data_IF_466661555406
#
_entry.id   IF_466661555406
#
_cell.length_a   1.000
_cell.length_b   1.000
_cell.length_c   1.000
_cell.angle_alpha   90.00
_cell.angle_beta   90.00
_cell.angle_gamma   90.00
#
_symmetry.space_group_name_H-M   'P 1'
#
loop_
_entity.id
_entity.type
_entity.pdbx_description
1 polymer ?
#
# COMPACT_ATOMS: atom_id res chain seq x y z
N UNK A 1 -15.79 16.76 -15.43
CA UNK A 1 -14.51 16.42 -14.83
C UNK A 1 -15.10 15.79 -12.95
N UNK A 2 -14.88 14.98 -12.57
CA UNK A 2 -15.76 14.64 -11.41
C UNK A 2 -14.57 14.33 -10.37
N UNK A 3 -15.07 15.29 -8.96
CA UNK A 3 -14.47 14.48 -7.73
C UNK A 3 -14.78 14.82 -6.25
N UNK A 4 -14.29 14.16 -5.71
CA UNK A 4 -14.47 14.42 -4.49
C UNK A 4 -13.36 14.88 -3.26
N UNK A 5 -13.42 15.66 -2.13
CA UNK A 5 -12.52 16.07 -1.17
C UNK A 5 -13.40 16.08 0.10
N UNK A 6 -12.41 15.45 0.80
CA UNK A 6 -12.69 15.22 1.87
C UNK A 6 -13.08 17.01 2.93
N UNK A 7 -14.60 16.69 3.19
CA UNK A 7 -14.53 18.03 4.22
C UNK A 7 -13.53 18.49 5.08
N UNK A 8 -12.50 17.93 5.79
CA UNK A 8 -11.66 17.53 6.50
C UNK A 8 -10.00 18.64 6.13
N UNK A 9 -10.36 18.48 4.57
CA UNK A 9 -9.20 19.19 3.89
C UNK A 9 -9.71 20.05 2.72
N UNK A 10 -10.93 20.90 2.97
CA UNK A 10 -11.70 22.08 2.19
C UNK A 10 -10.56 22.77 1.45
N UNK A 11 -9.61 23.68 2.88
CA UNK A 11 -8.51 24.46 2.81
C UNK A 11 -7.56 24.35 1.03
N UNK A 12 -7.61 23.12 0.18
CA UNK A 12 -6.92 22.30 -0.71
C UNK A 12 -7.74 22.40 -1.74
N UNK A 13 -9.13 23.15 -1.48
CA UNK A 13 -10.39 22.68 -3.09
C UNK A 13 -9.53 23.39 -4.43
N UNK A 14 -9.03 24.57 -4.46
CA UNK A 14 -8.36 25.43 -5.56
C UNK A 14 -7.14 24.41 -6.35
N UNK A 15 -6.33 23.68 -5.33
CA UNK A 15 -5.81 22.94 -5.52
C UNK A 15 -5.62 22.23 -6.27
N UNK A 16 -6.67 20.58 -5.86
CA UNK A 16 -7.35 19.81 -6.10
C UNK A 16 -7.58 20.07 -7.40
N UNK A 17 -8.69 20.90 -7.93
CA UNK A 17 -9.23 21.34 -9.08
C UNK A 17 -8.41 21.89 -10.49
N UNK A 18 -7.30 21.92 -9.85
CA UNK A 18 -5.91 22.43 -10.82
C UNK A 18 -4.76 21.39 -11.25
N UNK A 19 -4.92 19.97 -10.25
CA UNK A 19 -4.41 18.56 -10.49
C UNK A 19 -4.02 18.49 -11.26
N UNK A 20 -5.80 18.16 -12.54
CA UNK A 20 -5.41 17.76 -13.87
C UNK A 20 -4.67 18.60 -14.94
N UNK A 21 -4.86 19.97 -14.79
CA UNK A 21 -3.49 20.89 -15.93
C UNK A 21 -2.25 20.83 -15.36
N UNK A 22 -1.76 21.07 -13.83
CA UNK A 22 -0.47 21.30 -13.22
C UNK A 22 0.07 19.95 -13.14
N UNK A 23 -0.30 18.93 -13.07
CA UNK A 23 0.37 17.74 -12.75
C UNK A 23 1.68 17.76 -14.09
N UNK A 24 1.56 17.40 -14.90
CA UNK A 24 2.74 17.36 -16.12
C UNK A 24 3.99 18.22 -16.08
N UNK A 25 3.43 19.82 -15.26
CA UNK A 25 4.52 20.53 -15.37
C UNK A 25 5.46 20.72 -13.57
N UNK A 26 4.10 20.77 -13.16
CA UNK A 26 4.68 20.89 -11.86
C UNK A 26 4.76 20.04 -10.92
N UNK A 27 5.19 20.33 -9.89
CA UNK A 27 5.42 18.95 -8.36
C UNK A 27 6.58 18.40 -8.82
N UNK A 28 7.35 17.81 -7.60
CA UNK A 28 8.59 17.22 -7.31
C UNK A 28 8.34 15.74 -7.95
N UNK A 29 8.64 15.25 -9.04
CA UNK A 29 8.28 13.94 -9.32
C UNK A 29 9.19 13.11 -8.04
N UNK A 30 8.67 12.39 -7.97
CA UNK A 30 9.39 10.84 -6.29
C UNK A 30 9.08 9.62 -7.09
N UNK A 31 8.39 9.66 -8.36
CA UNK A 31 8.11 7.98 -8.72
C UNK A 31 7.42 7.92 -10.48
N UNK A 32 8.19 7.53 -11.39
CA UNK A 32 7.59 7.58 -12.62
C UNK A 32 8.15 6.38 -13.50
N UNK A 33 6.83 5.42 -13.43
CA UNK A 33 6.62 4.05 -14.27
C UNK A 33 5.05 4.33 -14.45
N UNK A 34 4.38 3.23 -14.81
CA UNK A 34 2.95 2.83 -15.22
C UNK A 34 2.17 4.21 -14.29
N UNK A 35 2.31 4.33 -13.41
CA UNK A 35 2.19 5.92 -12.66
C UNK A 35 3.00 6.23 -12.41
N UNK A 36 2.55 7.56 -12.10
CA UNK A 36 3.26 8.83 -11.69
C UNK A 36 3.10 9.31 -10.04
N UNK A 37 3.92 10.04 -9.70
CA UNK A 37 3.83 10.47 -8.56
C UNK A 37 4.43 11.39 -7.72
N UNK A 38 4.08 12.63 -7.45
CA UNK A 38 4.79 14.13 -8.00
C UNK A 38 4.27 14.39 -6.16
N UNK A 39 5.10 15.61 -5.64
CA UNK A 39 5.04 15.70 -4.22
C UNK A 39 4.50 17.64 -4.51
N UNK A 40 3.64 17.82 -4.25
CA UNK A 40 3.77 19.50 -3.90
C UNK A 40 3.61 20.21 -2.65
N UNK A 41 3.79 21.20 -2.77
CA UNK A 41 3.68 22.18 -1.74
C UNK A 41 2.27 23.16 -1.54
N UNK A 42 1.83 23.01 -0.85
CA UNK A 42 0.55 23.80 -0.72
C UNK A 42 -0.15 24.09 0.42
N UNK A 43 0.18 25.67 0.60
CA UNK A 43 0.13 26.41 1.75
C UNK A 43 0.86 25.72 3.13
N UNK A 44 2.55 25.69 2.62
CA UNK A 44 3.43 24.94 3.82
C UNK A 44 2.95 23.33 4.42
N UNK A 45 2.37 22.98 3.70
CA UNK A 45 2.18 21.37 3.44
C UNK A 45 2.27 20.66 2.20
N UNK A 46 2.63 19.49 2.25
CA UNK A 46 3.16 18.77 1.67
C UNK A 46 2.17 17.67 1.08
N UNK A 47 1.51 18.09 0.05
CA UNK A 47 0.67 17.01 -0.85
C UNK A 47 1.32 15.92 -1.99
N UNK A 48 0.71 14.76 -1.65
CA UNK A 48 1.20 13.42 -2.43
C UNK A 48 0.09 13.42 -3.66
N UNK A 49 0.43 13.14 -4.89
CA UNK A 49 -0.76 13.14 -5.94
C UNK A 49 -0.21 12.20 -6.15
N UNK A 50 -1.13 11.46 -6.92
CA UNK A 50 -0.54 9.71 -7.58
C UNK A 50 -1.79 9.86 -8.99
N UNK A 51 -1.32 9.91 -10.15
CA UNK A 51 -2.09 10.01 -11.35
C UNK A 51 -1.87 8.49 -11.92
N UNK A 52 -2.79 7.55 -12.37
CA UNK A 52 -2.57 6.43 -12.33
C UNK A 52 -2.93 6.24 -14.50
N UNK A 53 -2.40 5.30 -14.46
CA UNK A 53 -2.09 5.15 -16.11
C UNK A 53 -4.06 4.93 -16.43
N UNK A 54 -4.17 5.30 -17.95
CA UNK A 54 -5.25 5.62 -18.02
C UNK A 54 -5.59 3.49 -18.49
N UNK A 55 -6.90 3.09 -18.28
CA UNK A 55 -6.72 1.93 -18.47
C UNK A 55 -6.26 1.73 -20.07
N UNK A 56 -6.06 0.30 -20.33
CA UNK A 56 -5.88 0.02 -21.55
C UNK A 56 -7.78 -0.23 -22.13
N UNK A 57 -7.80 -0.37 -23.34
CA UNK A 57 -9.21 -0.18 -23.86
C UNK A 57 -10.32 -1.25 -23.62
N UNK A 58 -9.70 -2.48 -23.47
CA UNK A 58 -10.82 -3.56 -23.24
C UNK A 58 -10.46 -3.62 -21.59
N UNK A 59 -10.03 -3.28 -20.54
CA UNK A 59 -10.17 -2.48 -18.92
C UNK A 59 -11.18 -1.48 -18.58
N UNK A 60 -10.95 -0.80 -19.75
CA UNK A 60 -12.20 0.27 -20.10
C UNK A 60 -13.58 -0.26 -20.32
N UNK A 61 -13.70 -1.01 -20.73
CA UNK A 61 -15.39 -1.81 -20.21
C UNK A 61 -15.14 -2.23 -19.27
N UNK A 62 -14.57 -3.48 -18.67
CA UNK A 62 -15.10 -3.78 -17.23
C UNK A 62 -15.01 -2.89 -16.39
N UNK A 63 -13.85 -1.87 -16.31
CA UNK A 63 -14.03 -0.66 -15.40
C UNK A 63 -15.76 0.34 -15.73
N UNK A 64 -16.16 0.00 -16.68
CA UNK A 64 -17.55 0.61 -16.66
C UNK A 64 -18.50 -0.17 -16.23
N UNK A 65 -18.51 -1.38 -16.45
CA UNK A 65 -19.44 -2.42 -15.49
C UNK A 65 -19.19 -2.89 -13.92
N UNK A 66 -17.56 -3.23 -14.12
CA UNK A 66 -17.12 -4.30 -12.49
C UNK A 66 -17.10 -3.79 -11.78
N UNK A 67 -15.80 -2.93 -11.93
CA UNK A 67 -14.80 -2.29 -10.60
C UNK A 67 -14.48 -0.88 -10.66
N UNK A 68 -14.51 -0.03 -9.77
CA UNK A 68 -14.61 1.18 -9.51
C UNK A 68 -13.00 1.68 -10.25
N UNK A 69 -12.56 2.80 -10.71
CA UNK A 69 -11.46 3.36 -10.85
C UNK A 69 -10.48 3.38 -9.17
N UNK A 70 -8.83 3.61 -9.78
CA UNK A 70 -8.08 3.12 -8.68
C UNK A 70 -7.93 4.10 -7.65
N UNK A 71 -8.25 5.49 -8.27
CA UNK A 71 -8.28 6.72 -7.78
C UNK A 71 -9.34 6.55 -6.38
N UNK A 72 -10.60 6.34 -7.16
CA UNK A 72 -11.65 5.63 -6.60
C UNK A 72 -11.30 4.97 -5.11
N UNK A 73 -10.95 3.70 -5.05
CA UNK A 73 -10.49 2.98 -4.57
C UNK A 73 -9.48 3.55 -3.74
N UNK A 74 -8.52 4.03 -3.88
CA UNK A 74 -7.43 4.66 -3.01
C UNK A 74 -8.00 5.32 -2.02
N UNK A 75 -8.76 6.42 -2.06
CA UNK A 75 -9.72 7.07 -1.59
C UNK A 75 -10.60 6.43 -0.78
N UNK A 76 -11.65 5.54 -1.08
CA UNK A 76 -12.13 4.59 -0.27
C UNK A 76 -11.72 3.61 0.68
N UNK A 77 -10.37 3.24 0.29
CA UNK A 77 -10.00 2.62 1.20
C UNK A 77 -9.08 2.88 1.97
N UNK A 78 -8.82 4.05 1.73
CA UNK A 78 -7.75 5.00 2.97
C UNK A 78 -8.91 5.18 4.10
N UNK A 79 -10.01 5.81 3.94
CA UNK A 79 -11.33 5.99 4.85
C UNK A 79 -11.47 5.14 5.50
N UNK A 80 -11.86 3.59 4.64
CA UNK A 80 -11.42 2.19 5.80
C UNK A 80 -10.71 1.62 6.45
N UNK A 81 -9.45 1.70 5.77
CA UNK A 81 -8.23 1.77 6.47
C UNK A 81 -8.53 2.42 8.40
N UNK A 82 -8.44 4.41 8.10
CA UNK A 82 -8.21 4.83 9.10
C UNK A 82 -9.64 4.71 10.17
N UNK A 83 -10.51 3.97 9.68
CA UNK A 83 -12.24 3.60 10.36
C UNK A 83 -11.61 2.78 11.37
N UNK A 84 -10.36 1.58 10.89
CA UNK A 84 -10.74 0.53 11.11
C UNK A 84 -9.23 0.71 12.06
N UNK A 85 -8.39 1.80 12.55
CA UNK A 85 -7.36 2.22 13.30
C UNK A 85 -6.29 1.88 12.58
N UNK A 86 -5.90 2.15 11.08
CA UNK A 86 -4.65 1.23 10.45
C UNK A 86 -4.19 2.72 9.53
N UNK A 87 -2.98 3.33 10.23
CA UNK A 87 -2.54 4.55 8.78
C UNK A 87 -2.01 4.51 7.76
N UNK A 88 -3.01 5.14 7.11
CA UNK A 88 -2.21 5.56 5.57
C UNK A 88 -2.42 6.87 5.48
N UNK A 89 -1.28 7.36 4.50
CA UNK A 89 -1.16 8.84 4.21
C UNK A 89 -3.04 9.71 4.30
N UNK A 90 -3.17 10.67 4.81
CA UNK A 90 -4.33 11.05 5.11
C UNK A 90 -5.12 11.08 3.26
N UNK A 91 -6.11 10.85 3.12
CA UNK A 91 -6.97 10.81 1.94
C UNK A 91 -7.53 12.36 1.86
N UNK A 92 -6.83 13.39 1.35
CA UNK A 92 -7.49 14.01 0.63
C UNK A 92 -8.67 14.22 -0.49
N UNK A 93 -8.16 13.87 -1.41
CA UNK A 93 -9.17 13.86 -2.44
C UNK A 93 -9.56 12.77 -3.74
N UNK A 94 -9.96 12.58 -4.72
CA UNK A 94 -9.32 11.86 -5.56
C UNK A 94 -10.12 12.87 -6.72
N UNK A 95 -9.55 12.80 -7.83
CA UNK A 95 -10.42 13.20 -9.08
C UNK A 95 -10.39 12.41 -10.58
N UNK A 96 -11.31 12.49 -11.18
CA UNK A 96 -11.58 11.90 -12.71
C UNK A 96 -11.55 12.35 -13.77
N UNK A 97 -10.68 12.52 -14.37
CA UNK A 97 -10.88 12.91 -16.03
C UNK A 97 -11.19 12.19 -16.88
N UNK A 98 -12.53 12.56 -17.37
CA UNK A 98 -13.14 11.42 -18.57
C UNK A 98 -13.10 13.07 -19.38
N UNK A 99 -12.80 11.98 -20.81
CA UNK A 99 -12.50 12.48 -22.62
C UNK A 99 -13.34 11.94 -23.49
N UNK A 100 -14.58 12.62 -23.95
CA UNK A 100 -15.88 11.59 -24.69
C UNK A 100 -16.45 10.35 -23.85
N UNK A 101 -16.51 11.00 -22.53
CA UNK A 101 -17.21 10.13 -21.86
C UNK A 101 -16.39 8.60 -21.13
N UNK A 102 -15.20 8.68 -21.70
CA UNK A 102 -14.29 7.52 -21.43
C UNK A 102 -13.00 8.09 -20.00
N UNK A 103 -12.73 7.46 -19.31
CA UNK A 103 -12.06 7.36 -18.35
C UNK A 103 -10.91 7.93 -18.86
N UNK A 104 -10.27 9.01 -18.91
CA UNK A 104 -8.60 8.95 -18.98
C UNK A 104 -7.85 9.14 -18.01
N UNK A 105 -7.45 10.51 -17.49
CA UNK A 105 -6.22 10.21 -16.15
C UNK A 105 -7.19 10.53 -14.65
N UNK A 106 -6.69 9.58 -13.97
CA UNK A 106 -7.47 9.92 -12.53
C UNK A 106 -6.11 9.96 -11.55
N UNK A 107 -6.50 10.60 -10.57
CA UNK A 107 -5.73 11.22 -9.69
C UNK A 107 -6.01 11.18 -7.83
N UNK A 108 -5.44 10.26 -7.45
CA UNK A 108 -5.26 10.43 -6.12
C UNK A 108 -4.57 10.85 -5.59
N UNK A 109 -5.19 11.90 -5.13
CA UNK A 109 -4.22 13.07 -3.11
C UNK A 109 -4.02 12.87 -1.74
N UNK A 110 -3.36 12.60 -1.43
CA UNK A 110 -3.37 12.54 0.23
C UNK A 110 -1.82 13.31 0.36
N UNK A 111 -2.20 13.81 2.07
CA UNK A 111 -1.30 13.94 2.51
C UNK A 111 0.33 13.38 2.80
N UNK A 112 1.19 13.99 1.88
CA UNK A 112 2.68 13.60 2.34
C UNK A 112 2.63 12.47 3.79
N UNK A 113 3.60 12.03 3.95
CA UNK A 113 4.19 10.87 4.87
C UNK A 113 5.77 10.90 4.59
N UNK A 114 5.98 11.16 6.08
CA UNK A 114 7.45 11.43 6.59
C UNK A 114 7.98 10.53 6.68
N UNK A 115 7.33 9.12 6.86
CA UNK A 115 7.92 7.06 7.11
C UNK A 115 8.59 7.22 6.07
N UNK A 116 9.69 6.07 6.58
CA UNK A 116 10.51 5.72 5.32
C UNK A 116 9.85 3.97 5.15
N UNK A 117 10.35 3.73 3.94
CA UNK A 117 9.87 2.90 3.17
C UNK A 117 10.47 1.46 3.97
N UNK A 118 9.28 0.29 3.75
CA UNK A 118 10.59 -0.73 4.46
C UNK A 118 11.50 -1.71 3.23
N UNK A 119 11.35 -0.84 2.26
CA UNK A 119 12.38 -1.48 1.08
C UNK A 119 13.79 -1.86 1.19
N UNK A 120 14.13 -1.17 1.93
CA UNK A 120 15.76 -1.06 2.41
C UNK A 120 16.16 -1.98 4.00
N UNK A 121 14.88 -2.36 4.48
CA UNK A 121 15.30 -3.11 5.85
C UNK A 121 14.97 -4.34 5.68
N UNK A 122 14.17 -5.40 4.58
CA UNK A 122 14.38 -6.51 3.90
C UNK A 122 16.08 -6.54 3.52
N UNK A 123 16.23 -5.69 3.08
CA UNK A 123 18.08 -5.83 2.87
C UNK A 123 19.50 -5.73 3.96
N UNK A 124 19.06 -5.31 5.47
CA UNK A 124 20.03 -5.40 6.35
C UNK A 124 19.81 -6.74 7.11
N UNK A 125 20.69 -6.58 7.46
CA UNK A 125 20.84 -7.66 9.22
C UNK A 125 19.60 -7.94 10.02
N UNK A 126 19.33 -8.75 10.08
CA UNK A 126 17.92 -9.45 11.09
C UNK A 126 17.86 -8.56 11.97
N UNK A 127 19.35 -8.98 13.22
CA UNK A 127 19.58 -8.47 14.30
C UNK A 127 19.63 -6.64 14.47
N UNK A 128 19.97 -5.84 13.42
CA UNK A 128 19.69 -4.56 13.25
C UNK A 128 18.10 -4.06 13.51
N UNK A 129 17.59 -4.76 12.95
CA UNK A 129 15.59 -5.11 12.44
C UNK A 129 14.62 -5.73 12.70
N UNK A 130 15.09 -6.54 14.13
CA UNK A 130 14.45 -7.44 14.99
C UNK A 130 13.06 -6.66 15.47
N UNK A 131 13.31 -5.71 16.06
CA UNK A 131 12.00 -4.85 16.29
C UNK A 131 11.15 -4.65 15.41
N UNK A 132 11.59 -3.76 14.07
CA UNK A 132 10.48 -3.91 12.55
C UNK A 132 9.99 -5.03 12.74
N UNK A 133 11.19 -6.08 12.13
CA UNK A 133 10.02 -7.71 12.13
C UNK A 133 8.90 -8.34 13.04
N UNK A 134 9.26 -8.03 14.35
CA UNK A 134 8.49 -8.71 15.47
C UNK A 134 7.49 -7.74 15.29
N UNK A 135 7.54 -6.07 15.30
CA UNK A 135 6.04 -5.49 15.00
C UNK A 135 5.48 -5.69 13.92
N UNK A 136 5.88 -6.31 12.47
CA UNK A 136 5.74 -6.13 11.12
C UNK A 136 4.34 -7.63 11.26
N UNK A 137 4.77 -8.89 12.56
CA UNK A 137 4.29 -9.76 12.54
C UNK A 137 2.71 -8.93 13.22
N UNK A 138 3.36 -8.78 14.19
CA UNK A 138 2.18 -8.32 15.20
C UNK A 138 1.10 -7.57 14.42
N UNK A 139 1.85 -6.88 13.78
CA UNK A 139 0.97 -5.50 12.73
C UNK A 139 0.05 -5.76 11.93
N UNK A 140 0.34 -6.96 11.16
CA UNK A 140 -0.04 -7.94 10.21
C UNK A 140 -1.23 -8.58 10.57
N UNK A 141 -0.92 -9.30 11.82
CA UNK A 141 -2.27 -9.99 12.73
C UNK A 141 -3.02 -9.58 13.00
N UNK A 142 -3.20 -8.04 13.19
CA UNK A 142 -3.94 -6.81 13.92
C UNK A 142 -4.90 -7.09 13.04
N UNK A 143 -4.09 -6.44 11.66
CA UNK A 143 -5.04 -5.77 10.05
C UNK A 143 -5.63 -7.38 9.51
N UNK A 144 -5.49 -8.67 9.60
CA UNK A 144 -5.92 -9.65 9.44
C UNK A 144 -7.69 -9.49 10.26
N UNK A 145 -6.91 -9.57 10.93
CA UNK A 145 -8.83 -9.61 12.54
C UNK A 145 -9.28 -8.32 12.35
N UNK A 146 -8.75 -7.38 11.90
CA UNK A 146 -9.63 -6.28 11.31
C UNK A 146 -10.47 -6.53 9.61
N UNK A 147 -9.97 -7.94 9.19
CA UNK A 147 -10.82 -8.24 8.46
C UNK A 147 -9.98 -7.30 6.94
N UNK A 148 -8.69 -7.19 7.04
CA UNK A 148 -8.00 -6.47 5.64
C UNK A 148 -6.95 -7.24 5.39
N UNK A 149 -6.86 -7.74 3.99
CA UNK A 149 -6.08 -8.02 3.00
C UNK A 149 -5.77 -6.86 2.05
N UNK A 150 -4.04 -7.45 1.94
CA UNK A 150 -3.74 -6.46 0.81
C UNK A 150 -3.17 -7.33 0.01
N UNK A 151 -3.75 -7.19 -1.26
CA UNK A 151 -3.36 -8.14 -2.45
C UNK A 151 -1.71 -7.55 -3.02
N UNK A 152 -1.40 -6.56 -2.58
CA UNK A 152 0.32 -6.20 -3.24
C UNK A 152 0.94 -5.65 -1.76
N UNK A 153 0.80 -6.31 -0.97
CA UNK A 153 1.39 -5.89 0.30
C UNK A 153 3.13 -6.59 0.19
N UNK A 154 4.09 -5.45 -0.18
CA UNK A 154 5.92 -5.49 -0.35
C UNK A 154 6.29 -4.33 0.41
N UNK A 155 7.50 -4.52 0.71
CA UNK A 155 8.16 -3.99 2.01
C UNK A 155 8.12 -2.55 1.35
N UNK A 156 7.84 -2.26 -0.05
CA UNK A 156 7.92 -0.52 -0.89
C UNK A 156 6.52 -0.39 -0.36
N UNK A 157 5.35 -0.96 -0.14
CA UNK A 157 4.24 -0.90 0.20
C UNK A 157 3.54 -0.42 1.75
N UNK A 158 4.54 -0.29 2.42
CA UNK A 158 4.63 -0.33 4.11
C UNK A 158 5.66 0.73 4.15
N UNK A 159 5.09 1.80 5.11
CA UNK A 159 6.23 2.68 5.61
C UNK A 159 6.38 2.80 7.03
N UNK A 160 7.06 2.81 7.57
CA UNK A 160 7.68 2.69 8.65
C UNK A 160 8.53 3.56 9.81
N UNK A 161 8.08 3.86 11.07
CA UNK A 161 8.74 4.55 11.86
C UNK A 161 8.82 4.28 13.04
N UNK A 162 10.31 4.35 13.54
CA UNK A 162 10.59 4.30 14.87
C UNK A 162 10.17 5.05 16.00
N UNK A 163 8.99 4.94 16.89
CA UNK A 163 8.97 6.03 17.77
C UNK A 163 8.97 5.60 19.35
N UNK A 164 9.23 6.27 20.39
CA UNK A 164 9.43 5.69 21.72
C UNK A 164 8.22 4.52 22.19
N UNK A 165 7.13 4.82 21.48
CA UNK A 165 5.80 3.92 21.71
C UNK A 165 6.11 2.65 20.85
N UNK A 166 7.54 2.62 20.15
CA UNK A 166 7.97 1.01 19.54
C UNK A 166 7.47 1.76 17.54
N UNK A 167 6.89 0.46 17.53
CA UNK A 167 7.40 0.71 15.47
C UNK A 167 6.18 0.91 14.84
N UNK A 168 5.64 2.38 14.45
CA UNK A 168 4.39 2.55 13.88
C UNK A 168 4.73 2.26 12.30
N UNK A 169 3.17 1.61 11.55
CA UNK A 169 3.78 1.47 10.18
C UNK A 169 2.48 2.06 9.38
N UNK A 170 2.33 2.27 8.35
CA UNK A 170 1.87 3.12 7.26
C UNK A 170 1.34 2.50 6.29
N UNK A 171 0.08 2.00 5.86
CA UNK A 171 0.31 1.46 4.10
C UNK A 171 -0.05 2.65 3.20
N UNK A 172 0.69 2.35 1.83
CA UNK A 172 0.49 2.85 0.59
C UNK A 172 -0.08 1.83 -0.33
N UNK A 173 -0.09 2.23 -1.34
CA UNK A 173 -0.67 1.57 -2.41
C UNK A 173 -2.15 0.47 -2.45
N UNK A 174 -2.88 0.62 -1.39
CA UNK A 174 -3.79 0.49 -1.04
C UNK A 174 -4.93 0.05 -2.08
N UNK A 175 -5.18 0.76 -3.34
CA UNK A 175 -6.08 0.48 -3.89
C UNK A 175 -6.51 -1.15 -4.50
N UNK A 176 -5.58 -1.99 -3.83
CA UNK A 176 -5.55 -3.41 -4.42
C UNK A 176 -6.17 -4.29 -2.76
N UNK A 177 -6.74 -3.91 -1.94
CA UNK A 177 -7.27 -4.11 -0.95
C UNK A 177 -8.46 -5.46 -1.00
N UNK A 178 -9.05 -6.45 0.04
CA UNK A 178 -9.85 -6.64 -0.12
C UNK A 178 -10.49 -6.81 1.61
N UNK A 179 -11.66 -6.66 2.12
CA UNK A 179 -12.41 -6.53 3.12
C UNK A 179 -13.09 -7.28 3.50
N UNK A 180 -12.53 -8.80 4.16
CA UNK A 180 -13.86 -9.51 4.64
C UNK A 180 -12.54 -10.69 5.43
N UNK A 181 -13.15 -11.62 5.66
CA UNK A 181 -12.29 -12.83 7.15
C UNK A 181 -10.96 -13.60 6.30
N UNK A 182 -9.90 -12.86 7.06
CA UNK A 182 -8.46 -13.74 6.50
C UNK A 182 -8.12 -15.26 7.34
N UNK A 183 -8.70 -16.22 6.54
CA UNK A 183 -8.10 -17.47 7.56
C UNK A 183 -6.41 -17.76 8.18
N UNK A 184 -6.04 -18.43 8.27
CA UNK A 184 -4.75 -18.61 8.65
C UNK A 184 -3.91 -18.88 7.30
N UNK A 185 -4.36 -19.66 6.23
CA UNK A 185 -3.40 -20.02 4.95
C UNK A 185 -3.48 -18.28 4.39
N UNK A 186 -4.49 -17.95 3.98
CA UNK A 186 -5.05 -16.55 3.36
C UNK A 186 -3.49 -15.60 3.96
N UNK A 187 -4.45 -15.50 5.53
CA UNK A 187 -3.16 -14.61 5.85
C UNK A 187 -1.33 -14.83 5.72
N UNK A 188 -1.12 -16.08 5.75
CA UNK A 188 0.25 -16.45 5.64
C UNK A 188 0.48 -16.05 4.22
N UNK A 189 -0.03 -16.05 3.69
CA UNK A 189 -0.03 -15.99 1.92
C UNK A 189 0.03 -14.23 1.58
N UNK A 190 -0.45 -13.33 2.89
CA UNK A 190 -0.06 -12.28 2.65
C UNK A 190 1.63 -11.86 2.35
N UNK A 191 1.96 -12.69 3.47
CA UNK A 191 3.63 -12.35 3.38
C UNK A 191 4.39 -12.83 2.50
N UNK A 192 4.22 -13.25 0.78
CA UNK A 192 4.29 -13.76 0.16
C UNK A 192 5.04 -12.72 -0.87
N UNK A 193 5.24 -11.92 -1.16
CA UNK A 193 5.92 -10.76 -1.48
C UNK A 193 7.02 -10.02 -0.69
N UNK A 194 7.10 -10.63 0.38
CA UNK A 194 8.17 -9.71 1.46
C UNK A 194 9.38 -10.55 0.71
N UNK A 195 10.44 -9.71 0.66
CA UNK A 195 11.87 -10.23 0.64
C UNK A 195 12.56 -10.22 2.07
N UNK A 196 14.10 -10.70 1.83
CA UNK A 196 14.57 -11.02 3.22
C UNK A 196 14.93 -12.32 3.46
N UNK A 197 16.25 -12.47 4.46
CA UNK A 197 16.23 -13.65 4.80
C UNK A 197 15.33 -14.49 6.20
N UNK A 198 15.25 -15.99 5.86
CA UNK A 198 14.10 -16.85 6.47
C UNK A 198 14.41 -16.69 7.80
N UNK A 199 15.08 -16.03 8.64
CA UNK A 199 15.33 -15.42 9.67
C UNK A 199 14.37 -14.51 10.10
N UNK A 200 14.38 -13.32 9.44
CA UNK A 200 12.97 -12.39 9.62
C UNK A 200 11.69 -12.76 9.33
N UNK A 201 11.26 -13.96 8.44
CA UNK A 201 10.15 -14.62 8.23
C UNK A 201 9.80 -15.39 9.72
N UNK A 202 10.88 -16.46 10.16
CA UNK A 202 10.88 -16.69 11.49
C UNK A 202 10.39 -15.46 12.81
N UNK A 203 10.38 -14.67 12.73
CA UNK A 203 10.46 -13.27 13.57
C UNK A 203 8.82 -12.92 13.40
N UNK A 204 8.58 -12.82 12.40
CA UNK A 204 7.49 -12.58 11.96
C UNK A 204 6.07 -13.69 12.32
N UNK A 205 6.40 -14.97 11.91
CA UNK A 205 5.82 -15.90 11.97
C UNK A 205 5.57 -16.27 12.97
N UNK A 206 6.44 -16.08 14.03
CA UNK A 206 6.17 -16.03 15.60
C UNK A 206 5.27 -15.42 16.37
N UNK A 207 5.32 -13.59 15.96
CA UNK A 207 4.51 -12.57 16.65
C UNK A 207 3.41 -12.70 15.83
N UNK A 208 2.94 -13.26 14.50
CA UNK A 208 1.99 -13.67 13.90
C UNK A 208 0.97 -14.37 14.05
N UNK A 209 1.77 -15.81 14.60
CA UNK A 209 0.85 -16.63 15.17
C UNK A 209 0.26 -16.66 16.90
N UNK A 210 1.29 -15.65 17.54
CA UNK A 210 1.07 -15.56 18.83
C UNK A 210 -0.47 -14.72 19.14
N UNK A 211 -0.16 -13.63 18.05
CA UNK A 211 -1.43 -12.81 17.85
C UNK A 211 -2.52 -13.05 17.27
N UNK A 212 -2.29 -14.41 16.29
CA UNK A 212 -3.84 -14.81 16.08
C UNK A 212 -4.33 -16.28 16.67
N UNK A 213 -4.11 -16.32 18.05
CA UNK A 213 -3.37 -17.38 18.66
C UNK A 213 -3.34 -19.25 17.69
N UNK A 214 -2.98 -18.92 16.97
CA UNK A 214 -2.32 -20.59 15.53
C UNK A 214 -0.75 -20.94 16.33
N UNK A 215 -0.48 -21.82 15.56
CA UNK A 215 0.46 -22.81 16.23
C UNK A 215 1.69 -21.75 14.94
N UNK A 216 2.37 -21.73 16.17
CA UNK A 216 3.66 -21.14 15.64
C UNK A 216 4.52 -21.72 14.38
N UNK A 217 4.69 -23.13 14.51
CA UNK A 217 5.68 -24.24 13.18
C UNK A 217 4.35 -23.77 12.06
N UNK A 218 3.32 -24.22 12.11
CA UNK A 218 2.32 -23.96 11.18
C UNK A 218 2.12 -22.79 10.52
N UNK A 219 2.19 -21.47 11.07
CA UNK A 219 2.65 -20.52 10.34
C UNK A 219 3.67 -20.09 9.84
N UNK A 220 4.74 -20.89 10.17
CA UNK A 220 5.92 -20.90 9.51
C UNK A 220 5.97 -21.38 8.14
N UNK A 221 5.32 -22.42 8.03
CA UNK A 221 5.51 -23.36 7.30
C UNK A 221 4.53 -22.67 6.07
N UNK A 222 3.02 -22.62 6.24
CA UNK A 222 2.54 -22.17 5.35
C UNK A 222 2.97 -20.38 4.33
N UNK A 223 3.90 -19.85 5.97
CA UNK A 223 4.26 -18.46 5.47
C UNK A 223 5.73 -18.99 4.00
N UNK A 224 6.54 -19.98 4.38
CA UNK A 224 7.67 -20.10 3.66
C UNK A 224 7.12 -20.63 2.20
N UNK A 225 5.82 -22.11 2.67
CA UNK A 225 5.55 -22.54 1.58
C UNK A 225 5.11 -21.42 0.42
N UNK A 226 4.13 -20.06 1.06
CA UNK A 226 3.89 -19.33 -0.25
C UNK A 226 4.37 -18.28 -0.63
N UNK A 227 5.53 -17.97 0.01
CA UNK A 227 7.11 -17.30 -0.39
C UNK A 227 7.58 -17.62 -1.10
N UNK A 228 7.83 -18.82 -1.10
CA UNK A 228 8.61 -19.86 -1.96
C UNK A 228 8.02 -20.53 -3.37
N UNK A 229 6.69 -20.08 -3.39
CA UNK A 229 6.03 -20.56 -4.37
C UNK A 229 5.40 -18.94 -5.43
N UNK A 230 5.95 -18.15 -4.79
CA UNK A 230 5.64 -16.60 -5.31
C UNK A 230 6.77 -16.68 -5.82
N UNK A 231 8.33 -16.50 -5.19
CA UNK A 231 9.46 -15.82 -5.53
C UNK A 231 9.72 -16.93 -6.93
N UNK A 232 9.84 -18.08 -6.75
CA UNK A 232 9.75 -19.29 -7.99
C UNK A 232 9.17 -18.49 -8.88
N UNK A 233 8.31 -18.42 -9.10
CA UNK A 233 7.21 -17.76 -10.01
C UNK A 233 7.51 -17.00 -10.67
N UNK A 234 8.33 -15.61 -9.50
CA UNK A 234 8.82 -14.45 -10.18
C UNK A 234 10.49 -14.44 -10.83
N UNK A 235 10.94 -15.23 -10.79
CA UNK A 235 12.63 -15.51 -10.83
C UNK A 235 12.17 -15.75 -12.54
N UNK A 236 11.01 -16.41 -13.08
CA UNK A 236 11.18 -17.08 -14.24
C UNK A 236 10.83 -15.62 -14.96
N UNK A 237 10.77 -14.83 -14.82
CA UNK A 237 10.65 -13.74 -15.89
C UNK A 237 11.16 -12.29 -15.28
N UNK A 238 11.73 -12.17 -14.39
CA UNK A 238 12.54 -11.15 -13.10
C UNK A 238 13.80 -11.62 -12.79
N UNK A 239 14.78 -10.76 -12.89
CA UNK A 239 15.94 -10.96 -11.72
C UNK A 239 15.77 -10.39 -10.45
N UNK A 240 16.31 -11.64 -9.88
CA UNK A 240 16.01 -11.02 -8.06
C UNK A 240 16.85 -10.44 -7.53
N UNK A 241 16.94 -9.71 -6.89
CA UNK A 241 18.45 -8.32 -6.56
C UNK A 241 18.43 -8.59 -4.82
N UNK A 242 17.58 -9.52 -4.54
CA UNK A 242 17.93 -9.70 -2.94
C UNK A 242 18.01 -11.28 -2.33
N UNK A 243 18.26 -10.79 -1.33
CA UNK A 243 18.43 -12.37 -0.61
C UNK A 243 17.42 -13.13 -0.47
N UNK A 244 17.65 -13.80 -1.06
CA UNK A 244 15.52 -14.95 -0.22
C UNK A 244 15.61 -16.15 0.70
#
# INVERSE_FOLDING_TARGET
MKEVINPAYGRFEDFVRRVPRIFSEEGKTIYKARNEIKVFEVDGVELNVKRYRIPLLINRVIYRFFRQPKAVRAYEYALRLVAKGFETPAPIAYVLFREKGLLGYSYFISLQSSYKTLYKVGQRPVEENEDIFRALGTYMAKLHEAEVYHADFSPGNVLYDRTEEGVKFSLIDINRMHFGPVSLKRGCANFSRLWGREAAFRLMAETYAESRHFDKAECLRWILYYRNRFWKKYALKHEIEFEL
#
